data_IF_992378456717
#
_entry.id   IF_992378456717
#
_cell.length_a   1.000
_cell.length_b   1.000
_cell.length_c   1.000
_cell.angle_alpha   90.00
_cell.angle_beta   90.00
_cell.angle_gamma   90.00
#
_symmetry.space_group_name_H-M   'P 1'
#
loop_
_entity.id
_entity.type
_entity.pdbx_description
1 polymer ?
#
# COMPACT_ATOMS: atom_id res chain seq x y z
N UNK A 1 30.05 -93.48 -26.65
CA UNK A 1 29.03 -93.30 -25.48
C UNK A 1 29.17 -91.97 -24.98
N UNK A 2 28.24 -90.87 -25.14
CA UNK A 2 28.38 -89.46 -25.33
C UNK A 2 27.49 -89.28 -23.77
N UNK A 3 28.19 -88.70 -22.66
CA UNK A 3 27.98 -88.32 -21.49
C UNK A 3 27.82 -86.62 -21.86
N UNK A 4 26.11 -86.08 -21.73
CA UNK A 4 26.23 -84.80 -21.70
C UNK A 4 25.82 -84.56 -20.35
N UNK A 5 26.90 -83.58 -19.83
CA UNK A 5 26.91 -82.78 -18.66
C UNK A 5 26.01 -81.30 -19.00
N UNK A 6 24.87 -81.21 -17.37
CA UNK A 6 24.16 -80.30 -17.76
C UNK A 6 24.72 -79.45 -16.74
N UNK A 7 25.16 -78.12 -17.30
CA UNK A 7 24.90 -77.48 -15.90
C UNK A 7 23.64 -76.30 -15.12
N UNK A 8 23.79 -76.36 -14.66
CA UNK A 8 22.47 -75.89 -13.77
C UNK A 8 22.98 -74.28 -13.31
N UNK A 9 22.54 -73.41 -13.60
CA UNK A 9 22.47 -71.96 -14.04
C UNK A 9 21.75 -71.48 -12.69
N UNK A 10 21.64 -71.15 -11.27
CA UNK A 10 21.38 -70.52 -10.16
C UNK A 10 21.12 -69.36 -10.83
N UNK A 11 19.94 -68.41 -11.33
CA UNK A 11 19.58 -67.08 -10.48
C UNK A 11 19.77 -66.37 -9.43
N UNK A 12 19.98 -65.83 -9.19
CA UNK A 12 19.90 -64.83 -7.65
C UNK A 12 19.35 -63.46 -8.28
N UNK A 13 17.64 -63.23 -7.70
CA UNK A 13 17.08 -62.47 -7.90
C UNK A 13 17.69 -61.30 -6.79
N UNK A 14 18.49 -60.39 -6.98
CA UNK A 14 18.28 -58.71 -6.13
C UNK A 14 17.15 -58.21 -5.89
N UNK A 15 16.55 -58.46 -4.72
CA UNK A 15 15.58 -57.37 -4.43
C UNK A 15 15.85 -55.83 -3.73
N UNK A 16 15.60 -55.30 -5.10
CA UNK A 16 15.65 -53.49 -4.49
C UNK A 16 14.82 -52.66 -3.83
N UNK A 17 15.05 -52.80 -2.22
CA UNK A 17 14.29 -52.29 -0.97
C UNK A 17 14.34 -50.56 -1.68
N UNK A 18 13.57 -50.05 -2.49
CA UNK A 18 12.87 -48.63 -2.69
C UNK A 18 12.34 -47.60 -1.22
N UNK A 19 13.30 -47.47 -0.63
CA UNK A 19 12.84 -46.50 0.44
C UNK A 19 11.85 -45.57 -0.06
N UNK A 20 10.82 -45.19 0.71
CA UNK A 20 9.75 -44.13 0.34
C UNK A 20 10.85 -42.43 0.34
N UNK A 21 10.82 -41.65 -0.16
CA UNK A 21 11.33 -40.08 0.12
C UNK A 21 9.52 -39.76 0.98
N UNK A 22 9.86 -39.15 2.05
CA UNK A 22 9.40 -38.90 2.98
C UNK A 22 9.57 -37.18 2.73
N UNK A 23 8.06 -36.62 1.79
CA UNK A 23 8.30 -35.14 1.20
C UNK A 23 7.96 -34.61 2.80
N UNK A 24 9.20 -33.98 2.82
CA UNK A 24 9.10 -32.88 4.08
C UNK A 24 8.13 -31.47 3.83
N UNK A 25 7.05 -31.72 4.22
CA UNK A 25 5.93 -30.53 3.85
C UNK A 25 6.40 -29.45 5.25
N UNK A 26 7.19 -28.18 4.76
CA UNK A 26 7.41 -27.44 5.53
C UNK A 26 5.85 -26.34 5.95
N UNK A 27 6.16 -26.54 6.80
CA UNK A 27 4.77 -25.52 7.92
C UNK A 27 5.12 -24.00 6.50
N UNK A 28 3.98 -23.46 6.74
CA UNK A 28 4.12 -22.31 6.05
C UNK A 28 4.49 -21.43 7.07
N UNK A 29 6.11 -20.69 6.80
CA UNK A 29 6.24 -19.66 7.86
C UNK A 29 5.50 -18.65 8.28
N UNK A 30 5.37 -18.75 9.60
CA UNK A 30 4.26 -18.17 10.48
C UNK A 30 4.61 -16.10 10.00
N UNK A 31 3.61 -15.37 9.32
CA UNK A 31 4.01 -14.21 9.25
C UNK A 31 4.19 -13.45 10.35
N UNK A 32 6.01 -13.18 10.50
CA UNK A 32 6.52 -12.56 11.31
C UNK A 32 5.46 -11.54 11.92
N UNK A 33 5.32 -11.05 13.20
CA UNK A 33 4.90 -10.82 14.17
C UNK A 33 5.02 -9.03 13.69
N UNK A 34 4.10 -8.48 13.15
CA UNK A 34 4.46 -6.98 12.97
C UNK A 34 4.72 -6.05 14.36
N UNK A 35 5.95 -5.95 14.51
CA UNK A 35 6.68 -5.10 15.79
C UNK A 35 6.01 -3.25 16.04
N UNK A 36 6.00 -2.83 15.25
CA UNK A 36 5.41 -1.63 14.60
C UNK A 36 4.80 -1.65 13.07
N UNK A 37 4.22 -0.43 13.26
CA UNK A 37 3.49 -0.05 11.73
C UNK A 37 3.72 1.43 11.36
N UNK A 38 3.71 1.50 9.83
CA UNK A 38 3.87 2.89 9.00
C UNK A 38 3.24 2.76 8.84
N UNK A 39 2.48 4.08 8.02
CA UNK A 39 1.64 4.67 7.13
C UNK A 39 1.91 4.93 5.81
N UNK A 40 2.04 3.85 4.66
CA UNK A 40 1.71 3.92 3.06
C UNK A 40 0.86 4.88 2.51
N UNK A 41 1.33 6.18 2.27
CA UNK A 41 -0.08 6.78 1.35
C UNK A 41 0.69 7.02 0.23
N UNK A 42 -0.53 7.41 -0.66
CA UNK A 42 -0.79 7.64 -2.04
C UNK A 42 -1.22 9.04 -2.88
N UNK A 43 -0.98 9.79 -2.78
CA UNK A 43 -1.49 11.11 -3.40
C UNK A 43 -2.42 11.05 -5.14
N UNK A 44 -2.83 12.24 -5.15
CA UNK A 44 -3.47 12.28 -6.38
C UNK A 44 -4.17 11.57 -6.94
N UNK A 45 -4.55 10.75 -6.64
CA UNK A 45 -5.34 9.32 -7.01
C UNK A 45 -7.19 9.87 -7.32
N UNK A 46 -8.05 9.10 -7.69
CA UNK A 46 -7.10 7.88 -8.77
C UNK A 46 -7.19 8.44 -9.67
N UNK A 47 -6.20 7.40 -10.61
CA UNK A 47 -5.65 7.95 -11.60
C UNK A 47 -5.51 6.75 -12.40
N UNK A 48 -5.29 6.69 -13.94
CA UNK A 48 -4.92 5.51 -14.90
C UNK A 48 -4.26 4.44 -14.41
N UNK A 49 -3.31 4.46 -13.64
CA UNK A 49 -2.63 3.61 -12.77
C UNK A 49 -3.15 2.55 -11.54
N UNK A 50 -4.08 3.49 -11.10
CA UNK A 50 -4.94 2.75 -9.52
C UNK A 50 -4.76 1.33 -9.72
N UNK A 51 -5.37 0.94 -10.56
CA UNK A 51 -5.88 -0.53 -10.82
C UNK A 51 -4.62 -1.38 -10.58
N UNK A 52 -3.32 -1.07 -11.44
CA UNK A 52 -2.34 -1.65 -11.39
C UNK A 52 -1.90 -1.69 -9.91
N UNK A 53 -1.18 -0.74 -9.18
CA UNK A 53 -1.21 0.28 -8.00
C UNK A 53 -2.02 -1.40 -6.91
N UNK A 54 -3.37 -1.29 -7.08
CA UNK A 54 -4.02 -1.94 -6.50
C UNK A 54 -3.83 -3.57 -6.00
N UNK A 55 -3.81 -4.18 -7.38
CA UNK A 55 -3.59 -5.27 -7.39
C UNK A 55 -1.59 -5.44 -7.12
N UNK A 56 -1.09 -4.75 -7.27
CA UNK A 56 0.58 -4.67 -6.46
C UNK A 56 0.30 -5.01 -4.96
N UNK A 57 -0.26 -3.35 -4.86
CA UNK A 57 -0.28 -3.81 -2.97
C UNK A 57 -1.05 -4.57 -2.40
N UNK A 58 -2.19 -5.66 -3.37
CA UNK A 58 -2.70 -7.07 -2.97
C UNK A 58 -1.89 -7.82 -2.93
N UNK A 59 -1.37 -8.24 -3.71
CA UNK A 59 -0.31 -9.60 -4.12
C UNK A 59 0.93 -9.71 -3.01
N UNK A 60 1.13 -8.39 -2.47
CA UNK A 60 2.23 -8.25 -1.17
C UNK A 60 1.92 -8.00 0.14
N UNK A 61 0.97 -8.50 0.37
CA UNK A 61 -0.21 -7.93 1.43
C UNK A 61 -0.25 -6.68 1.83
N UNK A 62 0.03 -5.66 1.35
CA UNK A 62 0.26 -4.16 1.37
C UNK A 62 -0.99 -3.59 1.61
N UNK A 63 -1.89 -2.69 2.88
CA UNK A 63 -2.63 -1.81 2.82
C UNK A 63 -2.30 -0.57 2.69
N UNK A 64 -2.82 0.76 1.91
CA UNK A 64 -2.35 2.30 2.23
C UNK A 64 -3.68 2.80 2.26
N UNK A 65 -3.00 4.27 2.48
CA UNK A 65 -3.95 5.62 2.64
C UNK A 65 -4.32 6.23 1.12
N UNK A 66 -5.14 6.16 0.49
CA UNK A 66 -5.67 6.47 -0.95
C UNK A 66 -5.83 8.23 -0.47
N UNK A 67 -5.21 9.33 -0.72
CA UNK A 67 -5.29 10.63 -0.20
C UNK A 67 -6.31 10.77 -2.06
N UNK A 68 -7.55 10.99 -2.28
CA UNK A 68 -7.35 11.05 -3.72
C UNK A 68 -8.30 12.94 -3.57
N UNK A 69 -7.80 12.90 -4.75
CA UNK A 69 -8.32 14.66 -5.11
C UNK A 69 -10.14 14.51 -5.26
N UNK A 70 -10.89 15.32 -5.02
CA UNK A 70 -12.44 15.29 -5.37
C UNK A 70 -12.73 15.26 -7.06
N UNK A 71 -11.67 16.06 -7.82
CA UNK A 71 -12.38 16.03 -9.45
C UNK A 71 -11.88 14.30 -9.84
N UNK A 72 -10.51 13.91 -9.06
CA UNK A 72 -10.74 12.63 -9.81
C UNK A 72 -11.39 11.40 -9.38
N UNK A 73 -12.29 11.52 -7.86
CA UNK A 73 -12.95 11.06 -7.23
C UNK A 73 -14.21 10.76 -8.04
N UNK A 74 -14.65 11.96 -8.42
CA UNK A 74 -15.85 11.99 -9.17
C UNK A 74 -15.83 11.81 -10.18
N UNK A 75 -14.67 11.57 -11.56
CA UNK A 75 -14.42 11.09 -12.40
C UNK A 75 -14.46 10.24 -12.94
N UNK A 76 -13.57 9.30 -11.46
CA UNK A 76 -13.59 7.94 -11.66
C UNK A 76 -13.89 7.38 -10.68
N UNK A 77 -15.79 7.44 -9.98
CA UNK A 77 -16.51 6.67 -9.18
C UNK A 77 -15.83 5.13 -8.83
N UNK A 78 -15.57 4.11 -9.78
CA UNK A 78 -15.44 3.03 -9.80
C UNK A 78 -14.25 2.71 -9.25
N UNK A 79 -13.11 3.83 -9.97
CA UNK A 79 -11.84 3.05 -8.90
C UNK A 79 -11.65 3.55 -7.62
N UNK A 80 -12.50 4.54 -7.36
CA UNK A 80 -12.13 4.38 -5.50
C UNK A 80 -13.09 3.64 -5.24
N UNK A 81 -14.02 3.20 -5.23
CA UNK A 81 -14.84 1.83 -4.94
C UNK A 81 -13.96 0.81 -4.91
N UNK A 82 -13.07 0.26 -5.85
CA UNK A 82 -12.09 -0.77 -6.01
C UNK A 82 -11.03 -0.41 -5.08
N UNK A 83 -10.28 0.70 -4.71
CA UNK A 83 -9.58 1.16 -3.32
C UNK A 83 -10.61 0.46 -2.08
N UNK A 84 -11.49 0.88 -1.64
CA UNK A 84 -12.48 0.34 -0.68
C UNK A 84 -12.47 -1.15 -0.79
N UNK A 85 -12.96 -2.00 -1.49
CA UNK A 85 -13.17 -2.74 -2.26
C UNK A 85 -11.58 -3.79 -1.79
N UNK A 86 -10.83 -3.65 -1.84
CA UNK A 86 -9.07 -3.94 -2.05
C UNK A 86 -8.70 -3.95 -0.90
N UNK A 87 -9.21 -2.98 -0.07
CA UNK A 87 -9.23 -3.02 1.54
C UNK A 87 -7.99 -1.48 2.05
N UNK A 88 -8.44 -0.65 1.31
CA UNK A 88 -6.90 0.75 1.06
C UNK A 88 -8.77 1.67 1.69
N UNK A 89 -7.91 2.45 3.12
CA UNK A 89 -8.06 3.67 3.16
C UNK A 89 -8.39 4.85 2.44
N UNK A 90 -9.98 5.58 2.06
CA UNK A 90 -9.99 6.84 1.20
C UNK A 90 -9.87 7.73 2.18
N UNK A 91 -9.16 8.62 1.69
CA UNK A 91 -8.79 10.24 2.41
C UNK A 91 -8.68 11.53 1.47
N UNK A 92 -9.10 12.66 1.96
CA UNK A 92 -9.39 13.57 0.71
C UNK A 92 -8.00 14.78 1.10
N UNK A 93 -7.62 15.11 -0.22
CA UNK A 93 -6.73 15.52 -0.99
C UNK A 93 -7.20 16.88 -1.46
N UNK A 94 -8.36 17.85 -1.11
CA UNK A 94 -9.09 18.58 -1.89
C UNK A 94 -9.69 18.60 -3.21
N UNK A 95 -10.33 19.58 -4.08
CA UNK A 95 -11.05 18.80 -5.01
C UNK A 95 -10.12 19.25 -6.33
N UNK A 96 -9.32 20.06 -6.46
CA UNK A 96 -8.94 20.87 -7.18
C UNK A 96 -7.13 20.66 -7.64
N UNK A 97 -6.71 20.61 -6.33
CA UNK A 97 -5.18 20.18 -5.93
C UNK A 97 -4.45 21.83 -5.77
N UNK A 98 -5.44 22.52 -5.36
CA UNK A 98 -4.45 24.07 -5.48
C UNK A 98 -3.87 24.91 -4.06
N UNK A 99 -3.07 25.64 -4.24
CA UNK A 99 -2.09 26.24 -3.21
C UNK A 99 -3.34 26.36 -2.17
N UNK A 100 -3.87 25.65 -1.38
CA UNK A 100 -5.17 26.53 -0.42
C UNK A 100 -4.39 27.67 0.43
N UNK A 101 -3.07 27.80 1.13
CA UNK A 101 -2.59 29.07 1.56
C UNK A 101 -2.75 30.17 0.76
N UNK A 102 -3.24 29.95 0.03
CA UNK A 102 -3.55 31.38 -1.27
C UNK A 102 -4.83 31.64 -1.16
N UNK A 103 -6.07 30.73 -0.59
CA UNK A 103 -7.45 30.89 -0.92
C UNK A 103 -8.12 31.75 0.14
N UNK A 104 -8.91 32.14 -0.14
CA UNK A 104 -9.93 32.49 1.15
C UNK A 104 -10.85 31.55 1.65
N UNK A 105 -11.38 31.77 3.21
CA UNK A 105 -11.38 30.52 3.84
C UNK A 105 -12.72 29.97 2.74
N UNK A 106 -13.83 30.52 2.00
CA UNK A 106 -15.15 30.32 1.66
C UNK A 106 -14.26 29.31 0.67
N UNK A 107 -12.98 29.84 -0.33
CA UNK A 107 -12.70 28.31 -1.46
C UNK A 107 -12.06 27.32 -0.43
N UNK A 108 -11.48 27.53 0.33
CA UNK A 108 -10.82 26.57 1.37
C UNK A 108 -12.06 25.34 1.67
N UNK A 109 -13.22 26.13 1.94
CA UNK A 109 -14.45 25.02 2.20
C UNK A 109 -14.88 24.14 1.53
N UNK A 110 -14.75 25.07 0.13
CA UNK A 110 -15.74 23.96 -1.45
C UNK A 110 -14.56 23.08 -1.72
N UNK A 111 -13.05 23.25 -1.60
CA UNK A 111 -12.26 22.15 -2.22
C UNK A 111 -12.40 21.45 -0.90
N UNK A 112 -12.37 21.28 0.31
CA UNK A 112 -12.84 20.48 0.98
C UNK A 112 -14.25 19.50 0.92
N UNK A 113 -15.35 20.22 0.99
CA UNK A 113 -16.32 19.44 1.24
C UNK A 113 -16.73 19.05 -0.36
N UNK A 114 -16.16 19.53 -1.18
CA UNK A 114 -16.66 19.09 -2.56
C UNK A 114 -15.76 17.49 -2.89
N UNK A 115 -15.04 17.21 -2.08
CA UNK A 115 -13.88 16.23 -1.99
C UNK A 115 -14.85 15.62 -1.04
N UNK A 116 -15.26 15.52 -0.20
CA UNK A 116 -16.10 14.64 1.32
C UNK A 116 -17.40 14.07 0.12
N UNK A 117 -17.81 15.03 -0.77
CA UNK A 117 -19.13 15.02 -1.13
C UNK A 117 -18.66 14.12 -2.49
N UNK A 118 -17.66 13.86 -3.33
CA UNK A 118 -17.61 13.23 -4.29
C UNK A 118 -16.91 12.10 -3.67
N UNK A 119 -16.16 11.50 -2.59
CA UNK A 119 -15.60 10.44 -2.08
C UNK A 119 -16.55 9.89 -1.62
N UNK A 120 -17.78 10.50 -0.72
CA UNK A 120 -18.99 9.27 -0.13
C UNK A 120 -19.54 9.36 -1.60
N UNK A 121 -19.86 9.89 -2.49
CA UNK A 121 -20.72 9.82 -3.89
C UNK A 121 -19.82 8.31 -4.37
N UNK A 122 -19.01 8.63 -4.86
CA UNK A 122 -17.95 7.35 -5.56
C UNK A 122 -18.10 5.85 -4.37
N UNK A 123 -18.72 6.05 -3.26
CA UNK A 123 -18.67 4.59 -2.47
C UNK A 123 -17.47 4.42 -1.75
N UNK A 124 -16.84 5.85 -1.42
CA UNK A 124 -15.70 6.20 -0.56
C UNK A 124 -15.78 5.93 1.18
N UNK A 125 -16.76 6.12 1.42
CA UNK A 125 -16.87 6.59 3.01
C UNK A 125 -16.86 7.52 2.97
N UNK A 126 -16.78 8.57 4.77
CA UNK A 126 -16.92 9.50 4.64
C UNK A 126 -15.18 9.41 5.25
N UNK A 127 -14.69 10.61 4.61
CA UNK A 127 -12.64 10.74 4.89
C UNK A 127 -12.64 11.38 6.01
N UNK A 128 -11.55 11.04 6.88
CA UNK A 128 -11.56 11.30 8.60
C UNK A 128 -10.21 12.04 8.28
N UNK A 129 -9.30 11.60 7.54
CA UNK A 129 -8.28 12.32 7.39
C UNK A 129 -8.18 13.25 6.06
N UNK A 130 -7.04 14.62 6.28
CA UNK A 130 -7.00 15.39 4.89
C UNK A 130 -5.60 15.79 4.89
N UNK A 131 -4.95 15.54 3.22
CA UNK A 131 -3.72 16.26 3.59
C UNK A 131 -3.78 17.19 2.48
N UNK A 132 -3.50 18.49 2.92
CA UNK A 132 -3.38 19.76 2.00
C UNK A 132 -2.28 19.27 0.73
N UNK A 133 -2.51 20.20 -0.34
CA UNK A 133 -1.85 19.99 -1.15
C UNK A 133 -0.41 20.81 -1.12
N UNK A 134 0.64 19.95 -1.62
CA UNK A 134 1.82 20.45 -0.94
C UNK A 134 2.75 20.33 -0.01
N UNK A 135 1.64 19.94 0.93
CA UNK A 135 1.82 20.03 2.17
C UNK A 135 1.76 20.96 2.68
N UNK A 136 1.47 22.58 2.27
CA UNK A 136 0.92 23.63 2.53
C UNK A 136 0.07 24.17 3.48
N UNK A 137 -0.27 24.38 4.83
CA UNK A 137 -0.75 24.55 5.99
C UNK A 137 -0.77 25.82 6.48
N UNK A 138 -1.87 26.12 6.73
CA UNK A 138 -2.01 27.74 8.04
C UNK A 138 -3.24 27.72 8.73
N UNK A 139 -3.37 28.06 9.91
CA UNK A 139 -4.37 28.33 10.85
C UNK A 139 -5.88 28.18 9.80
N UNK A 140 -6.02 28.86 9.08
CA UNK A 140 -7.60 29.05 8.05
C UNK A 140 -7.36 27.48 7.30
N UNK A 141 -6.49 26.91 7.06
CA UNK A 141 -6.68 25.29 6.10
C UNK A 141 -7.27 24.43 7.24
N UNK A 142 -6.56 24.39 8.50
CA UNK A 142 -6.51 23.86 9.80
C UNK A 142 -8.28 23.84 10.09
N UNK A 143 -8.66 25.30 10.57
CA UNK A 143 -10.00 25.48 10.94
C UNK A 143 -10.66 25.06 9.85
N UNK A 144 -10.68 25.05 8.44
CA UNK A 144 -11.73 24.89 7.93
C UNK A 144 -11.76 22.86 7.65
N UNK A 145 -10.68 22.74 7.90
CA UNK A 145 -10.37 20.61 7.76
C UNK A 145 -11.13 20.50 9.15
N UNK A 146 -11.20 21.20 10.27
CA UNK A 146 -11.51 20.68 11.86
C UNK A 146 -13.25 20.77 11.59
N UNK A 147 -13.65 21.49 10.76
CA UNK A 147 -15.12 21.44 10.52
C UNK A 147 -15.64 20.32 10.15
N UNK A 148 -14.89 19.64 9.26
CA UNK A 148 -15.80 18.65 8.58
C UNK A 148 -15.46 16.98 9.49
N UNK A 149 -14.55 17.43 10.35
CA UNK A 149 -13.99 16.61 11.65
C UNK A 149 -12.86 15.38 11.00
N UNK A 150 -11.88 16.47 9.95
CA UNK A 150 -10.73 15.52 9.57
C UNK A 150 -9.08 16.12 10.12
N UNK A 151 -8.61 15.30 9.97
CA UNK A 151 -7.41 15.28 10.55
C UNK A 151 -6.69 15.52 9.39
N UNK A 152 -5.65 16.70 9.58
CA UNK A 152 -4.56 16.76 8.90
C UNK A 152 -3.28 15.70 8.93
N UNK A 153 -2.91 15.49 7.94
CA UNK A 153 -2.11 14.53 7.42
C UNK A 153 -0.87 14.77 6.74
N UNK A 154 0.36 15.16 7.74
CA UNK A 154 1.45 15.74 6.72
C UNK A 154 2.32 13.93 6.70
N UNK A 155 3.76 14.45 6.16
CA UNK A 155 4.10 12.81 5.97
C UNK A 155 5.81 13.27 7.25
N UNK A 156 6.41 12.37 7.31
CA UNK A 156 7.50 12.05 8.05
C UNK A 156 8.45 11.80 6.75
N UNK A 157 8.66 10.93 6.06
CA UNK A 157 9.42 10.71 4.92
C UNK A 157 9.36 11.29 3.88
N UNK A 158 9.30 11.65 3.03
CA UNK A 158 9.35 11.61 1.29
C UNK A 158 9.73 11.14 0.24
N UNK A 159 9.04 10.24 -0.48
CA UNK A 159 9.73 9.43 -1.30
C UNK A 159 10.08 9.78 -2.53
N UNK A 160 9.84 11.51 -2.83
CA UNK A 160 10.45 12.20 -4.10
C UNK A 160 9.84 11.56 -6.00
N UNK A 161 9.64 10.50 -5.80
CA UNK A 161 8.36 10.13 -6.65
C UNK A 161 8.20 10.81 -7.36
N UNK A 162 7.35 11.87 -7.01
CA UNK A 162 6.72 13.26 -8.19
C UNK A 162 7.99 13.86 -8.85
N UNK A 163 9.03 14.15 -8.15
CA UNK A 163 10.22 14.40 -9.02
C UNK A 163 11.06 13.18 -9.17
N UNK A 164 10.83 12.56 -9.81
CA UNK A 164 11.18 11.14 -10.66
C UNK A 164 12.22 10.35 -9.88
N UNK A 165 12.58 10.27 -8.75
CA UNK A 165 12.98 9.26 -7.89
C UNK A 165 12.93 7.76 -8.45
N UNK A 166 14.13 7.11 -8.71
CA UNK A 166 14.40 6.08 -9.13
C UNK A 166 13.16 5.26 -8.12
N UNK A 167 13.58 3.91 -8.53
CA UNK A 167 12.83 2.96 -7.67
C UNK A 167 13.30 2.59 -6.86
N UNK A 168 14.93 2.55 -6.86
CA UNK A 168 15.60 2.40 -5.43
C UNK A 168 15.92 3.26 -4.25
N UNK A 169 15.94 4.28 -5.57
CA UNK A 169 15.51 5.81 -4.30
C UNK A 169 14.40 5.69 -3.52
N UNK A 170 12.88 5.20 -3.91
CA UNK A 170 11.70 5.21 -2.99
C UNK A 170 11.73 4.36 -2.51
N UNK A 171 12.49 3.30 -2.24
CA UNK A 171 12.90 2.26 -1.90
C UNK A 171 13.67 2.45 -0.11
N UNK A 172 14.62 3.23 -0.83
CA UNK A 172 15.28 3.61 0.22
C UNK A 172 14.80 4.95 1.29
N UNK A 173 14.05 5.55 0.61
CA UNK A 173 12.80 6.01 1.89
C UNK A 173 12.23 5.29 2.29
N UNK A 174 11.22 4.17 2.05
CA UNK A 174 10.98 3.14 3.22
C UNK A 174 11.64 2.78 4.49
N UNK A 175 13.45 2.64 3.65
CA UNK A 175 14.20 1.98 4.96
C UNK A 175 14.32 3.06 5.93
N UNK A 176 13.97 4.32 5.72
CA UNK A 176 14.22 5.32 7.12
C UNK A 176 12.67 5.28 8.02
N UNK A 177 11.96 5.07 7.34
CA UNK A 177 10.35 5.05 8.48
C UNK A 177 10.56 4.17 9.56
N UNK A 178 10.34 4.71 10.41
CA UNK A 178 10.11 3.90 12.13
C UNK A 178 8.82 4.13 12.00
N UNK A 179 7.97 3.39 13.68
CA UNK A 179 6.96 3.16 14.36
C UNK A 179 5.99 4.34 14.04
N UNK A 180 5.16 4.42 13.21
CA UNK A 180 4.19 5.22 13.55
C UNK A 180 3.94 6.82 12.42
N UNK A 181 5.33 6.06 12.02
CA UNK A 181 5.80 7.11 10.49
C UNK A 181 4.39 7.00 9.45
N UNK A 182 4.43 8.17 8.43
CA UNK A 182 3.63 8.39 7.43
C UNK A 182 4.80 8.63 6.23
N UNK A 183 4.58 7.42 5.15
CA UNK A 183 5.39 7.80 3.93
C UNK A 183 4.57 8.55 2.52
N UNK A 184 5.04 9.69 1.78
CA UNK A 184 4.66 10.45 0.98
C UNK A 184 5.26 9.51 -0.25
N UNK A 185 3.97 9.22 -1.34
CA UNK A 185 3.89 8.56 -2.34
C UNK A 185 2.76 9.48 -3.79
N UNK A 186 2.92 8.72 -4.86
CA UNK A 186 1.60 9.29 -5.42
C UNK A 186 1.34 8.31 -6.12
N UNK A 187 0.35 8.42 -6.89
CA UNK A 187 -0.43 6.83 -7.13
C UNK A 187 -0.35 6.73 -8.98
N UNK A 188 0.46 7.99 -9.69
CA UNK A 188 0.86 7.61 -11.02
C UNK A 188 2.06 7.54 -11.24
N UNK A 189 3.51 7.78 -10.84
CA UNK A 189 4.59 7.37 -11.27
C UNK A 189 5.03 6.09 -11.40
N UNK A 190 5.31 5.57 -12.49
CA UNK A 190 5.59 4.38 -12.81
C UNK A 190 6.49 3.55 -11.77
N UNK A 191 7.62 4.30 -11.55
CA UNK A 191 8.57 3.97 -10.51
C UNK A 191 8.16 3.38 -9.01
N UNK A 192 6.84 4.32 -8.92
CA UNK A 192 6.28 3.98 -7.95
C UNK A 192 5.88 2.39 -7.61
N UNK A 193 5.14 2.44 -8.35
CA UNK A 193 4.23 0.99 -8.92
C UNK A 193 5.72 0.14 -8.54
N UNK A 194 6.55 -0.03 -9.35
CA UNK A 194 7.56 -0.66 -9.78
C UNK A 194 8.40 -1.31 -8.13
N UNK A 195 8.19 -0.46 -7.30
CA UNK A 195 8.90 0.12 -6.19
C UNK A 195 7.63 -1.15 -4.98
N UNK A 196 6.55 -1.23 -5.24
CA UNK A 196 5.72 -1.90 -4.32
C UNK A 196 6.16 -3.49 -3.51
N UNK A 197 6.82 -4.13 -4.70
CA UNK A 197 7.35 -5.68 -4.29
C UNK A 197 8.44 -5.46 -2.99
N UNK A 198 9.66 -4.56 -3.62
CA UNK A 198 10.67 -4.39 -2.51
C UNK A 198 10.33 -3.58 -1.29
N UNK A 199 9.31 -2.56 -1.45
CA UNK A 199 8.47 -2.26 -0.03
C UNK A 199 8.50 -2.59 0.73
N UNK A 200 7.01 -4.01 0.66
CA UNK A 200 6.86 -5.18 1.17
C UNK A 200 7.88 -5.94 1.83
N UNK A 201 8.94 -6.29 1.00
CA UNK A 201 10.07 -7.10 1.54
C UNK A 201 10.76 -5.86 2.66
N UNK A 202 11.44 -4.85 1.99
CA UNK A 202 12.01 -3.91 3.07
C UNK A 202 11.15 -3.84 4.55
N UNK A 203 9.87 -3.62 4.15
CA UNK A 203 8.95 -3.72 5.97
C UNK A 203 9.07 -4.89 6.69
N UNK A 204 9.34 -5.99 5.98
CA UNK A 204 9.12 -7.80 6.76
C UNK A 204 10.52 -7.48 7.09
N UNK A 205 11.75 -7.16 6.44
CA UNK A 205 12.86 -7.26 7.24
C UNK A 205 13.33 -6.57 8.34
N UNK A 206 12.36 -5.59 8.75
CA UNK A 206 12.52 -4.62 9.86
C UNK A 206 11.41 -4.81 11.17
N UNK A 207 10.54 -6.08 10.40
CA UNK A 207 9.65 -6.61 11.21
C UNK A 207 8.38 -5.14 11.65
N UNK A 208 8.41 -4.40 9.97
CA UNK A 208 8.07 -3.16 9.91
C UNK A 208 6.09 -3.31 9.23
N UNK A 209 5.21 -3.50 9.62
CA UNK A 209 3.77 -3.27 9.05
C UNK A 209 3.16 -2.00 8.65
N UNK A 210 2.47 -2.32 6.98
CA UNK A 210 2.00 -1.51 6.79
C UNK A 210 0.50 -0.80 7.76
N UNK A 211 -0.19 -0.08 8.20
CA UNK A 211 -0.94 0.17 9.17
C UNK A 211 -1.49 1.04 8.46
N UNK A 212 -3.01 1.62 9.35
CA UNK A 212 -3.98 2.57 9.30
C UNK A 212 -3.35 4.36 9.70
N UNK A 213 -3.80 5.44 9.56
CA UNK A 213 -3.89 6.21 10.07
C UNK A 213 -4.74 6.49 10.80
N UNK A 214 -4.33 6.87 12.20
CA UNK A 214 -5.19 7.51 12.99
C UNK A 214 -5.60 8.41 12.63
N UNK A 215 -6.91 8.68 12.87
CA UNK A 215 -7.61 10.20 12.73
C UNK A 215 -7.20 10.57 14.21
N UNK A 216 -6.89 10.38 15.47
CA UNK A 216 -6.72 10.90 16.59
C UNK A 216 -5.00 11.50 16.64
N UNK A 217 -4.72 10.85 16.31
CA UNK A 217 -2.89 10.97 16.71
C UNK A 217 -2.43 11.42 14.89
N UNK A 218 -2.59 10.94 14.14
CA UNK A 218 -1.67 10.98 12.67
C UNK A 218 -1.45 10.54 12.61
N UNK A 219 -0.76 9.19 13.54
CA UNK A 219 0.18 7.99 13.30
C UNK A 219 -0.49 6.87 12.53
N UNK A 220 0.82 6.15 12.46
CA UNK A 220 0.41 4.93 11.94
C UNK A 220 0.12 3.90 12.62
N UNK A 221 -0.52 3.10 13.16
CA UNK A 221 -1.29 2.12 13.69
C UNK A 221 -1.58 0.88 13.31
N UNK A 222 -2.12 -0.35 13.97
CA UNK A 222 -2.65 -1.41 13.53
C UNK A 222 -4.25 -1.39 12.85
N UNK A 223 -4.54 -2.18 12.00
CA UNK A 223 -5.40 -1.88 11.05
C UNK A 223 -6.65 -1.93 11.77
#
# INVERSE_FOLDING_TARGET
MATTTRVLAVLTAAAALTAPATASTAAPARAAACTGYVGLTFDDGPSGTTTSLLNALRQNGLRATMFNTGQNAAANPSLVRAQVTAGMWVANHSYTHPHLTRLSQAQIDSEISRTQQAVANAGGGTPKLFRPPYGETNATVKSVAARYGLTEIIWHVDSQDWNGASTDAIVQSVARLTNGQVLLMHDWPANTLAAVPRIAQTLASRGLCAGAISPQTGRAVAP
#
